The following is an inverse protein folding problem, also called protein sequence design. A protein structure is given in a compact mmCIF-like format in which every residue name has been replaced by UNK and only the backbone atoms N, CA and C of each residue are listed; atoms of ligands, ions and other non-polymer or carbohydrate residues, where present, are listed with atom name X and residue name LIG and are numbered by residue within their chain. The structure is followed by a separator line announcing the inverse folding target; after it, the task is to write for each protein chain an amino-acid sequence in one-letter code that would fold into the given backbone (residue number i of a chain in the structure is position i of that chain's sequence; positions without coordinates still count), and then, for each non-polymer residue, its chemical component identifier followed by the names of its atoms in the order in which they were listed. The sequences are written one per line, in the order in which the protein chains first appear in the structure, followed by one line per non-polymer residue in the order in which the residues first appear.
data_IF_174305959375
#
_entry.id   IF_174305959375
#
_cell.length_a   1.000
_cell.length_b   1.000
_cell.length_c   1.000
_cell.angle_alpha   90.00
_cell.angle_beta   90.00
_cell.angle_gamma   90.00
#
_symmetry.space_group_name_H-M   'P 1'
#
loop_
_entity.id
_entity.type
_entity.pdbx_description
1 polymer ?
#
# COMPACT_ATOMS: atom_id res chain seq x y z
N UNK A 1 -18.53 5.31 14.08
CA UNK A 1 -17.25 5.93 14.16
C UNK A 1 -16.68 4.42 14.95
N UNK A 2 -15.26 5.37 15.60
CA UNK A 2 -14.62 4.64 16.57
C UNK A 2 -12.95 4.39 16.26
N UNK A 3 -12.01 4.19 17.19
CA UNK A 3 -10.55 4.12 17.15
C UNK A 3 -9.92 4.42 15.64
N UNK A 4 -10.10 3.01 14.73
CA UNK A 4 -9.47 2.81 14.07
C UNK A 4 -9.39 3.82 12.41
N UNK A 5 -11.41 4.12 12.63
CA UNK A 5 -11.49 5.32 11.87
C UNK A 5 -11.23 6.25 11.72
N UNK A 6 -11.09 6.62 13.01
CA UNK A 6 -10.24 8.31 13.53
C UNK A 6 -8.92 8.08 13.02
N UNK A 7 -7.88 7.07 13.07
CA UNK A 7 -6.72 6.32 12.93
C UNK A 7 -6.61 6.35 10.98
N UNK A 8 -7.47 6.28 10.30
CA UNK A 8 -7.44 5.94 8.59
C UNK A 8 -7.78 7.29 8.12
N UNK A 9 -8.62 8.11 8.98
CA UNK A 9 -9.10 9.79 8.39
C UNK A 9 -8.03 10.78 8.50
N UNK A 10 -7.75 10.21 10.18
CA UNK A 10 -6.29 11.23 9.92
C UNK A 10 -5.08 11.19 8.86
N UNK A 11 -4.37 9.84 8.79
CA UNK A 11 -3.10 9.25 7.94
C UNK A 11 -3.70 9.83 6.34
N UNK A 12 -4.77 9.75 6.12
CA UNK A 12 -5.76 9.81 4.73
C UNK A 12 -5.57 11.74 4.52
N UNK A 13 -5.08 12.39 5.34
CA UNK A 13 -5.16 13.79 5.60
C UNK A 13 -3.26 14.06 5.38
N UNK A 14 -2.57 13.00 5.63
CA UNK A 14 -1.16 13.30 5.41
C UNK A 14 -0.76 14.01 3.85
N UNK A 15 -0.17 15.06 3.99
CA UNK A 15 0.44 16.03 2.93
C UNK A 15 1.40 14.95 2.19
N UNK A 16 2.44 14.34 2.57
CA UNK A 16 3.39 13.28 1.84
C UNK A 16 2.39 12.12 1.19
N UNK A 17 1.36 11.84 2.20
CA UNK A 17 0.80 10.29 1.32
C UNK A 17 -0.04 11.18 -0.02
N UNK A 18 -0.99 12.31 0.20
CA UNK A 18 -1.43 12.81 -0.99
C UNK A 18 -0.46 13.38 -1.93
N UNK A 19 0.62 13.55 -1.90
CA UNK A 19 1.56 14.33 -2.93
C UNK A 19 1.74 13.03 -3.77
N UNK A 20 2.27 11.56 -2.97
CA UNK A 20 2.74 10.80 -3.22
C UNK A 20 1.60 9.80 -3.88
N UNK A 21 0.55 10.22 -3.41
CA UNK A 21 -0.62 9.07 -4.42
C UNK A 21 -1.81 10.64 -5.03
N UNK A 22 -1.38 11.17 -5.94
CA UNK A 22 -2.67 11.86 -6.82
C UNK A 22 -4.19 10.88 -6.52
N UNK A 23 -4.82 12.00 -6.23
CA UNK A 23 -6.14 11.79 -5.86
C UNK A 23 -7.12 12.76 -6.46
N UNK A 24 -7.87 12.89 -7.21
CA UNK A 24 -9.10 13.85 -7.50
C UNK A 24 -9.89 13.99 -6.23
N UNK A 25 -9.95 15.78 -6.77
CA UNK A 25 -11.05 16.32 -5.78
C UNK A 25 -12.05 15.53 -5.19
N UNK A 26 -12.75 14.74 -6.45
CA UNK A 26 -13.88 13.73 -6.63
C UNK A 26 -13.28 12.18 -6.22
N UNK A 27 -12.45 11.80 -6.15
CA UNK A 27 -11.37 10.91 -5.31
C UNK A 27 -12.08 11.02 -3.68
N UNK A 28 -11.21 12.54 -3.32
CA UNK A 28 -10.73 13.00 -1.81
C UNK A 28 -12.34 12.89 -1.23
N UNK A 29 -13.58 13.53 -1.70
CA UNK A 29 -15.01 13.98 -0.95
C UNK A 29 -15.47 12.32 -1.30
N UNK A 30 -15.07 11.03 -1.91
CA UNK A 30 -15.60 10.28 -1.70
C UNK A 30 -14.70 9.23 -0.97
N UNK A 31 -13.74 9.63 -0.34
CA UNK A 31 -12.91 9.41 0.89
C UNK A 31 -11.96 7.99 0.53
N UNK A 32 -11.47 8.26 -0.95
CA UNK A 32 -10.93 6.91 -1.21
C UNK A 32 -9.50 7.00 -0.96
N UNK A 33 -8.72 8.16 -0.30
CA UNK A 33 -7.58 7.92 0.56
C UNK A 33 -7.80 7.26 1.93
N UNK A 34 -8.83 7.56 2.52
CA UNK A 34 -9.07 6.25 3.71
C UNK A 34 -8.92 4.95 2.94
N UNK A 35 -9.82 4.78 2.45
CA UNK A 35 -9.72 3.44 1.41
C UNK A 35 -8.36 3.22 1.30
N UNK A 36 -7.47 3.81 0.59
CA UNK A 36 -6.11 3.14 0.43
C UNK A 36 -5.45 3.12 1.82
N UNK A 37 -5.70 4.03 2.69
CA UNK A 37 -4.92 3.54 3.81
C UNK A 37 -5.51 2.03 4.71
N UNK A 38 -6.90 2.07 4.79
CA UNK A 38 -7.57 0.83 4.83
C UNK A 38 -6.55 0.03 3.96
N UNK A 39 -6.59 -0.21 3.09
CA UNK A 39 -5.77 -1.15 2.02
C UNK A 39 -4.26 -1.56 2.31
N UNK A 40 -3.98 -0.81 2.70
CA UNK A 40 -2.63 -0.60 3.26
C UNK A 40 -2.31 -2.00 4.18
N UNK A 41 -2.81 -1.14 5.44
CA UNK A 41 -3.08 -2.39 6.94
C UNK A 41 -3.52 -3.31 6.59
N UNK A 42 -5.09 -3.87 5.61
CA UNK A 42 -5.65 -4.83 5.77
C UNK A 42 -4.15 -5.52 5.52
N UNK A 43 -3.80 -5.30 4.01
CA UNK A 43 -2.97 -6.21 3.08
C UNK A 43 -1.67 -6.66 3.96
N UNK A 44 -1.27 -5.11 4.64
CA UNK A 44 0.21 -5.76 5.27
C UNK A 44 0.20 -6.45 6.18
N UNK A 45 -1.28 -6.83 7.05
CA UNK A 45 -1.09 -7.30 8.49
C UNK A 45 -1.93 -8.59 7.80
N UNK A 46 -2.92 -8.74 6.89
CA UNK A 46 -3.53 -10.31 6.61
C UNK A 46 -3.91 -10.56 5.71
N UNK A 47 -2.43 -10.04 4.18
CA UNK A 47 -2.65 -10.24 2.77
C UNK A 47 -2.76 -12.28 2.49
N UNK A 48 -2.14 -13.11 3.30
CA UNK A 48 -2.18 -14.28 3.81
C UNK A 48 -3.76 -14.75 3.62
N UNK A 49 -4.52 -13.99 4.07
CA UNK A 49 -5.83 -14.61 4.77
C UNK A 49 -6.79 -14.05 3.60
N UNK A 50 -6.61 -13.02 2.82
CA UNK A 50 -7.18 -12.40 1.51
C UNK A 50 -7.81 -13.94 0.44
N UNK A 51 -9.00 -14.01 0.04
CA UNK A 51 -9.73 -14.89 -0.31
C UNK A 51 -10.03 -14.67 -1.73
N UNK A 52 -11.04 -13.86 -1.72
CA UNK A 52 -11.72 -13.30 -3.13
C UNK A 52 -12.22 -11.67 -2.93
N UNK A 53 -13.01 -11.51 -2.02
CA UNK A 53 -13.79 -10.72 -1.86
C UNK A 53 -13.38 -9.24 -0.90
N UNK A 54 -12.99 -7.76 -1.76
CA UNK A 54 -11.96 -7.26 -0.92
C UNK A 54 -12.63 -6.68 -0.29
N UNK A 55 -14.00 -6.20 -0.57
CA UNK A 55 -15.11 -5.21 0.56
C UNK A 55 -15.02 -6.00 1.42
N UNK A 56 -15.47 -7.29 1.73
CA UNK A 56 -15.69 -8.56 2.85
C UNK A 56 -13.96 -8.53 3.29
N UNK A 57 -13.01 -8.69 3.27
CA UNK A 57 -11.72 -8.49 3.61
C UNK A 57 -11.59 -7.37 4.38
N UNK A 58 -12.13 -5.78 3.84
CA UNK A 58 -11.50 -4.72 4.31
C UNK A 58 -12.65 -4.77 5.51
N UNK A 59 -13.94 -4.63 5.30
CA UNK A 59 -14.95 -4.73 6.48
C UNK A 59 -14.51 -5.53 7.67
N UNK A 60 -14.36 -6.85 7.81
CA UNK A 60 -13.64 -7.61 8.83
C UNK A 60 -12.29 -7.12 9.30
N UNK A 61 -10.90 -6.82 9.06
CA UNK A 61 -10.25 -6.11 9.04
C UNK A 61 -10.50 -4.84 9.98
N UNK A 62 -11.20 -4.08 9.37
CA UNK A 62 -12.02 -2.45 10.02
C UNK A 62 -12.52 -2.76 11.53
N UNK A 63 -13.73 -3.81 11.11
CA UNK A 63 -14.02 -4.32 12.42
C UNK A 63 -13.74 -4.83 13.68
N UNK A 64 -12.14 -5.72 13.42
CA UNK A 64 -11.43 -6.09 14.39
C UNK A 64 -11.12 -5.10 14.69
N UNK A 65 -10.42 -4.36 14.11
CA UNK A 65 -9.17 -3.20 14.84
C UNK A 65 -9.63 -2.13 15.46
N UNK A 66 -11.14 -1.80 15.30
CA UNK A 66 -11.66 -0.99 15.54
C UNK A 66 -12.69 -0.70 16.86
N UNK A 67 -11.64 -1.72 17.64
CA UNK A 67 -12.31 -1.54 19.46
C UNK A 67 -11.12 -1.02 19.96
N UNK A 68 -9.69 -1.08 20.14
CA UNK A 68 -9.20 0.18 21.01
C UNK A 68 -8.13 0.82 19.94
N UNK A 69 -6.89 1.53 21.00
CA UNK A 69 -6.06 2.34 20.19
C UNK A 69 -4.45 1.33 20.85
N UNK A 70 -4.48 0.33 20.77
CA UNK A 70 -2.97 -0.01 21.52
C UNK A 70 -1.87 -0.05 20.14
N UNK A 71 -2.62 -0.51 19.22
CA UNK A 71 -1.10 -0.29 17.80
C UNK A 71 -1.27 0.97 17.49
N UNK A 72 -1.87 2.07 16.90
CA UNK A 72 -2.20 3.38 16.97
C UNK A 72 -0.08 4.18 16.34
N UNK A 73 0.16 4.20 17.34
CA UNK A 73 1.25 5.00 17.03
C UNK A 73 2.37 3.51 16.29
N UNK A 74 2.62 2.48 16.55
CA UNK A 74 3.26 1.69 15.59
C UNK A 74 2.99 1.51 14.44
N UNK A 75 1.72 1.64 13.87
CA UNK A 75 0.89 1.61 12.54
C UNK A 75 1.45 3.26 11.87
N UNK A 76 1.31 4.00 12.57
CA UNK A 76 1.48 5.23 12.06
C UNK A 76 2.79 5.35 11.57
N UNK A 77 4.20 4.54 12.35
CA UNK A 77 5.26 4.75 12.14
C UNK A 77 5.57 3.94 11.45
N UNK A 78 5.29 2.57 10.72
CA UNK A 78 5.05 1.74 9.71
C UNK A 78 4.71 2.57 8.49
N UNK A 79 3.48 3.20 8.59
CA UNK A 79 2.81 4.12 7.65
C UNK A 79 4.21 4.96 7.54
N UNK A 80 4.74 5.83 8.05
CA UNK A 80 5.43 7.02 8.05
C UNK A 80 6.55 6.28 7.46
N UNK A 81 7.13 5.67 7.86
CA UNK A 81 8.56 4.82 7.17
C UNK A 81 8.48 4.51 5.67
N UNK A 82 7.24 3.91 5.40
CA UNK A 82 6.98 3.60 4.08
C UNK A 82 6.61 4.53 2.87
N UNK A 83 6.58 5.54 3.25
CA UNK A 83 5.56 6.81 2.63
C UNK A 83 7.71 7.19 2.34
N UNK A 84 8.54 7.59 3.60
CA UNK A 84 9.83 7.96 3.35
C UNK A 84 10.28 7.68 2.36
N UNK A 85 10.48 5.90 2.43
CA UNK A 85 10.81 5.32 1.19
C UNK A 85 10.80 5.05 0.15
N UNK A 86 9.22 5.62 -0.19
CA UNK A 86 8.45 5.18 -1.48
C UNK A 86 8.86 6.88 -2.17
N UNK A 87 9.64 8.13 -1.09
CA UNK A 87 9.25 9.37 -1.83
C UNK A 87 10.82 9.14 -1.89
N UNK A 88 11.75 8.66 -1.09
CA UNK A 88 13.58 7.84 -1.47
C UNK A 88 14.00 7.37 -2.94
N UNK A 89 13.40 6.52 -3.00
CA UNK A 89 13.42 5.42 -4.18
C UNK A 89 12.58 5.74 -5.23
N UNK A 90 11.35 5.96 -5.32
CA UNK A 90 10.38 5.69 -6.30
C UNK A 90 10.15 7.23 -6.97
N UNK A 91 10.67 7.67 -8.35
CA UNK A 91 10.54 8.88 -9.04
C UNK A 91 9.34 9.52 -9.26
N UNK A 92 7.78 8.53 -9.28
CA UNK A 92 6.84 8.61 -9.18
C UNK A 92 5.87 8.70 -8.35
N UNK A 93 6.62 8.53 -7.26
CA UNK A 93 5.49 7.97 -6.33
C UNK A 93 5.21 6.55 -6.23
N UNK A 94 3.75 6.60 -5.86
CA UNK A 94 2.74 5.37 -6.50
C UNK A 94 2.15 5.58 -7.83
N UNK A 95 2.79 6.81 -8.60
CA UNK A 95 1.49 6.54 -9.60
C UNK A 95 2.20 6.06 -10.59
N UNK A 96 2.58 5.53 -12.10
CA UNK A 96 2.73 5.09 -13.18
C UNK A 96 3.73 5.63 -13.61
N UNK A 97 3.88 6.68 -13.79
CA UNK A 97 4.26 7.99 -14.59
C UNK A 97 3.68 9.50 -13.96
N UNK A 98 4.89 10.66 -13.82
CA UNK A 98 4.62 12.13 -13.68
C UNK A 98 3.30 12.76 -14.22
N UNK A 99 3.15 11.95 -15.84
CA UNK A 99 1.93 12.84 -16.40
C UNK A 99 0.72 12.10 -15.67
N UNK A 100 0.34 11.04 -14.90
CA UNK A 100 -0.70 9.92 -14.44
C UNK A 100 -1.47 10.90 -13.47
N UNK A 101 -2.44 11.11 -13.61
CA UNK A 101 -3.57 11.71 -12.48
C UNK A 101 -4.20 11.12 -11.15
N UNK A 102 -3.93 9.81 -11.52
CA UNK A 102 -4.50 8.70 -10.90
C UNK A 102 -3.44 7.59 -10.56
N UNK A 103 -3.32 7.11 -9.15
CA UNK A 103 -3.08 5.91 -8.33
C UNK A 103 -3.63 4.49 -8.62
N UNK A 104 -3.42 3.86 -9.15
CA UNK A 104 -4.03 2.23 -9.27
C UNK A 104 -3.95 1.67 -7.95
N UNK A 105 -5.20 1.00 -7.38
CA UNK A 105 -5.03 0.07 -6.28
C UNK A 105 -4.58 -0.95 -6.28
N UNK A 106 -4.39 -1.63 -7.16
CA UNK A 106 -3.69 -2.80 -7.03
C UNK A 106 -1.86 -2.60 -6.79
N UNK A 107 -1.40 -1.47 -7.78
CA UNK A 107 -0.12 -0.46 -8.14
C UNK A 107 0.11 -0.02 -6.26
N UNK A 108 -0.71 0.63 -5.76
CA UNK A 108 -0.58 1.52 -4.56
C UNK A 108 -0.22 -0.03 -3.56
N UNK A 109 -1.41 -0.87 -2.82
CA UNK A 109 -0.98 -1.77 -2.24
C UNK A 109 0.31 -2.90 -2.85
N UNK A 110 0.63 -3.59 -4.45
CA UNK A 110 1.88 -4.18 -4.33
C UNK A 110 2.87 -3.36 -3.90
N UNK A 111 3.16 -1.63 -3.88
CA UNK A 111 4.41 -0.92 -3.54
C UNK A 111 4.44 -0.70 -2.14
N UNK A 112 3.08 -0.19 -1.80
CA UNK A 112 3.18 0.02 -0.66
C UNK A 112 3.10 -1.23 0.81
N UNK A 113 2.85 -2.18 0.43
CA UNK A 113 2.80 -3.14 1.16
C UNK A 113 4.52 -4.01 1.19
N UNK A 114 4.91 -3.93 0.12
CA UNK A 114 6.02 -5.01 -0.47
C UNK A 114 6.97 -4.07 0.40
N UNK A 115 7.37 -2.66 0.54
CA UNK A 115 7.84 -1.82 1.05
C UNK A 115 8.29 -1.99 2.60
N UNK A 116 6.87 -1.85 3.01
CA UNK A 116 6.60 -2.64 4.33
C UNK A 116 7.11 -3.35 4.73
N UNK A 117 6.74 -4.57 4.26
CA UNK A 117 7.91 -6.01 4.45
C UNK A 117 8.48 -5.94 4.24
N UNK A 118 9.19 -5.15 3.39
CA UNK A 118 11.18 -5.23 3.15
C UNK A 118 11.68 -4.45 4.03
N UNK A 119 10.69 -2.78 4.85
CA UNK A 119 11.29 -2.32 5.59
C UNK A 119 11.42 -3.49 6.92
N UNK A 120 10.19 -3.94 7.70
CA UNK A 120 10.11 -4.80 8.30
C UNK A 120 11.16 -5.88 8.34
N UNK A 121 12.14 -6.31 7.42
CA UNK A 121 12.78 -7.40 7.18
C UNK A 121 14.39 -6.41 7.41
N UNK A 122 14.24 -5.47 6.71
CA UNK A 122 16.03 -4.83 6.95
C UNK A 122 15.20 -3.03 7.02
N UNK A 123 15.73 -2.59 8.27
CA UNK A 123 15.21 -1.14 8.61
C UNK A 123 16.27 0.29 7.87
N UNK A 124 17.36 -0.41 7.29
CA UNK A 124 18.37 0.21 6.65
C UNK A 124 18.56 0.04 5.37
N UNK A 125 17.17 -0.14 4.79
CA UNK A 125 17.11 -0.69 3.53
C UNK A 125 17.89 0.11 1.96
N UNK A 126 18.50 -0.29 1.21
CA UNK A 126 18.83 0.90 0.39
C UNK A 126 19.24 -0.49 -1.02
N UNK A 127 17.84 -0.35 -2.28
CA UNK A 127 18.11 -1.10 -3.07
C UNK A 127 18.91 -0.93 -4.07
N UNK A 128 19.02 -1.89 -4.68
CA UNK A 128 20.98 -1.78 -5.32
C UNK A 128 20.04 -1.42 -7.02
N UNK A 129 18.55 -1.23 -7.15
CA UNK A 129 17.79 -1.29 -8.74
C UNK A 129 16.00 -1.29 -8.45
N UNK A 130 16.02 -0.13 -8.81
CA UNK A 130 14.58 0.19 -9.28
C UNK A 130 14.16 -0.51 -10.67
N UNK A 131 14.94 -0.43 -11.10
CA UNK A 131 14.38 -0.98 -12.53
C UNK A 131 12.95 -2.17 -13.14
N UNK A 132 13.05 -3.07 -12.21
CA UNK A 132 11.56 -3.53 -12.07
C UNK A 132 10.45 -2.84 -11.81
N UNK A 133 11.09 -2.03 -11.81
CA UNK A 133 9.07 -0.99 -11.76
C UNK A 133 8.91 -0.59 -13.06
N UNK A 134 9.50 -0.61 -13.61
CA UNK A 134 9.23 -0.96 -15.46
C UNK A 134 9.18 -1.79 -15.99
N UNK A 135 9.45 -3.22 -15.27
CA UNK A 135 9.82 -4.64 -16.01
C UNK A 135 8.24 -5.06 -16.66
N UNK A 136 8.42 -5.44 -17.63
CA UNK A 136 7.08 -6.69 -18.19
C UNK A 136 5.93 -7.22 -16.99
N UNK A 137 7.01 -8.04 -16.67
CA UNK A 137 6.24 -8.76 -14.84
C UNK A 137 5.80 -7.65 -13.73
N UNK A 138 6.69 -7.01 -13.80
CA UNK A 138 5.35 -6.08 -12.90
C UNK A 138 4.46 -5.01 -13.27
N UNK A 139 4.07 -4.78 -14.17
CA UNK A 139 3.50 -4.62 -15.33
C UNK A 139 2.26 -5.56 -15.35
N UNK A 140 2.13 -6.49 -16.02
CA UNK A 140 1.20 -7.87 -15.55
C UNK A 140 0.69 -7.94 -14.26
N UNK A 141 1.38 -7.76 -13.37
CA UNK A 141 1.04 -8.03 -11.89
C UNK A 141 0.39 -6.66 -11.26
N UNK A 142 0.39 -5.51 -11.76
CA UNK A 142 -0.43 -4.58 -11.90
C UNK A 142 -1.17 -3.92 -12.71
N UNK A 143 -1.70 -4.76 -13.36
CA UNK A 143 -2.87 -4.29 -14.05
C UNK A 143 -4.28 -4.63 -13.80
N UNK A 144 -4.94 -3.66 -14.54
CA UNK A 144 -6.31 -4.17 -13.73
C UNK A 144 -7.20 -5.35 -13.89
N UNK A 145 -6.63 -5.88 -15.35
CA UNK A 145 -7.39 -7.53 -15.27
C UNK A 145 -6.36 -8.59 -14.47
N UNK A 146 -5.20 -8.03 -13.59
CA UNK A 146 -4.86 -8.79 -12.46
C UNK A 146 -6.23 -9.25 -11.47
N UNK A 147 -6.63 -10.73 -11.76
CA UNK A 147 -7.48 -11.11 -10.89
C UNK A 147 -7.38 -11.07 -9.30
N UNK A 148 -7.73 -10.80 -8.93
CA UNK A 148 -7.99 -10.82 -6.90
C UNK A 148 -8.17 -11.89 -6.29
N UNK A 149 -7.25 -13.01 -7.31
CA UNK A 149 -7.45 -14.14 -6.31
C UNK A 149 -6.00 -14.22 -5.55
N UNK A 150 -6.46 -14.93 -4.29
CA UNK A 150 -5.04 -15.18 -3.34
C UNK A 150 -4.00 -15.05 -3.83
N UNK A 151 -3.50 -16.78 -4.53
CA UNK A 151 -1.90 -16.68 -5.03
C UNK A 151 -1.86 -14.62 -6.04
N UNK A 152 -2.64 -14.68 -6.94
CA UNK A 152 -2.08 -13.03 -7.64
C UNK A 152 -1.38 -12.06 -6.30
N UNK A 153 -2.45 -11.60 -5.41
CA UNK A 153 -2.54 -11.13 -4.64
C UNK A 153 -0.79 -11.30 -3.61
N UNK A 154 -0.63 -12.68 -3.19
CA UNK A 154 0.58 -12.75 -2.56
C UNK A 154 1.71 -12.62 -3.75
N UNK A 155 1.82 -13.02 -4.69
CA UNK A 155 2.81 -12.63 -6.33
C UNK A 155 2.78 -11.12 -6.05
N UNK A 156 2.05 -10.23 -6.42
CA UNK A 156 2.51 -8.71 -6.94
C UNK A 156 3.11 -8.18 -5.53
N UNK A 157 2.63 -8.66 -4.25
CA UNK A 157 2.81 -7.77 -2.91
C UNK A 157 5.10 -8.34 -2.56
N UNK A 158 4.80 -9.71 -2.78
CA UNK A 158 6.33 -10.55 -2.26
C UNK A 158 7.13 -9.78 -3.18
N UNK A 159 6.43 -9.88 -4.66
CA UNK A 159 7.33 -9.35 -5.66
C UNK A 159 8.38 -8.55 -5.55
N UNK A 160 7.61 -7.36 -5.37
CA UNK A 160 8.00 -6.11 -4.69
C UNK A 160 8.56 -5.96 -3.27
N UNK A 161 8.38 -6.65 -2.32
CA UNK A 161 9.34 -6.76 -1.31
C UNK A 161 11.09 -7.94 -1.32
N UNK A 162 10.56 -8.80 -2.47
CA UNK A 162 11.83 -9.26 -2.62
C UNK A 162 12.77 -8.70 -3.85
N UNK A 163 12.53 -7.86 -4.28
CA UNK A 163 12.98 -6.99 -5.42
C UNK A 163 13.69 -5.53 -4.67
N UNK A 164 13.08 -5.57 -3.54
CA UNK A 164 14.19 -4.50 -2.91
C UNK A 164 14.86 -5.37 -1.90
N UNK A 165 14.62 -6.65 -1.63
CA UNK A 165 15.73 -7.42 -0.56
C UNK A 165 16.75 -8.19 -1.68
N UNK A 166 16.86 -7.72 -2.52
CA UNK A 166 17.62 -8.77 -3.84
C UNK A 166 17.55 -10.03 -3.39
N UNK A 167 16.30 -10.54 -3.04
CA UNK A 167 15.64 -12.14 -3.09
C UNK A 167 15.51 -12.31 -4.78
N UNK A 168 15.85 -11.99 -5.83
CA UNK A 168 15.44 -12.50 -7.55
C UNK A 168 15.62 -13.78 -7.65
#
# INVERSE_FOLDING_TARGET
PGPFLDLLEQLSKNEQFLQLCPFSEALILRREPQEFVLRFFAYLNNYNNFERQVSTFLNDYLKEHNKDRRDHETMKAEFQSMLDFVEKHFENGFSKSKRHKKTPRIRFEAISVGVALALRKNRNLQPKSMNWLDSPEFKEYTTSDASNSRPKVIRRIEYVRDQLLDKA
#
